data_IF_126246801758
#
_entry.id   IF_126246801758
#
_cell.length_a   1.000
_cell.length_b   1.000
_cell.length_c   1.000
_cell.angle_alpha   90.00
_cell.angle_beta   90.00
_cell.angle_gamma   90.00
#
_symmetry.space_group_name_H-M   'P 1'
#
loop_
_entity.id
_entity.type
_entity.pdbx_description
1 polymer ?
#
# COMPACT_ATOMS: atom_id res chain seq x y z
N UNK A 1 -27.05 27.33 -17.98
CA UNK A 1 -26.94 26.38 -16.64
C UNK A 1 -25.58 25.75 -16.14
N UNK A 2 -24.24 26.67 -16.83
CA UNK A 2 -22.92 25.98 -16.37
C UNK A 2 -22.54 27.66 -15.66
N UNK A 3 -22.99 28.54 -16.17
CA UNK A 3 -22.37 29.96 -15.85
C UNK A 3 -21.91 30.45 -14.78
N UNK A 4 -22.82 30.29 -13.48
CA UNK A 4 -22.80 31.07 -12.29
C UNK A 4 -22.23 30.21 -11.08
N UNK A 5 -20.84 29.30 -11.52
CA UNK A 5 -19.70 28.72 -10.80
C UNK A 5 -18.79 29.94 -10.65
N UNK A 6 -19.53 31.03 -10.12
CA UNK A 6 -18.33 31.71 -9.41
C UNK A 6 -17.62 31.44 -8.57
N UNK A 7 -16.78 30.52 -8.10
CA UNK A 7 -16.00 29.51 -7.53
C UNK A 7 -15.07 30.43 -7.15
N UNK A 8 -14.84 31.37 -5.95
CA UNK A 8 -13.87 31.89 -5.78
C UNK A 8 -12.55 30.82 -4.93
N UNK A 9 -11.76 31.06 -5.99
CA UNK A 9 -10.35 30.20 -5.58
C UNK A 9 -9.82 30.80 -4.68
N UNK A 10 -9.94 30.83 -3.26
CA UNK A 10 -9.17 31.65 -2.30
C UNK A 10 -7.94 31.32 -2.29
N UNK A 11 -6.40 32.28 -2.41
CA UNK A 11 -5.24 32.11 -2.22
C UNK A 11 -4.97 30.99 -1.39
N UNK A 12 -4.40 29.86 -1.88
CA UNK A 12 -3.97 29.04 -0.95
C UNK A 12 -3.15 29.46 0.46
N UNK A 13 -3.65 28.78 1.66
CA UNK A 13 -3.00 29.02 2.72
C UNK A 13 -2.52 28.20 3.36
N UNK A 14 -1.80 27.78 4.16
CA UNK A 14 -1.38 26.67 5.20
C UNK A 14 -2.71 25.71 5.37
N UNK A 15 -3.47 26.37 5.65
CA UNK A 15 -4.73 25.41 7.02
C UNK A 15 -5.18 24.92 5.29
N UNK A 16 -5.70 26.01 4.77
CA UNK A 16 -6.71 25.61 3.74
C UNK A 16 -6.10 24.24 2.68
N UNK A 17 -4.85 24.52 2.72
CA UNK A 17 -3.99 23.41 1.86
C UNK A 17 -4.24 21.97 2.44
N UNK A 18 -3.71 21.93 3.87
CA UNK A 18 -3.97 20.64 4.73
C UNK A 18 -5.40 20.39 4.38
N UNK A 19 -6.53 21.06 5.10
CA UNK A 19 -7.82 20.61 5.09
C UNK A 19 -7.81 19.83 4.08
N UNK A 20 -7.97 20.59 3.05
CA UNK A 20 -8.77 19.75 1.20
C UNK A 20 -7.87 19.28 0.66
N UNK A 21 -6.41 19.47 1.05
CA UNK A 21 -5.29 17.85 1.15
C UNK A 21 -5.93 16.52 1.97
N UNK A 22 -6.08 16.44 2.90
CA UNK A 22 -7.13 15.52 4.03
C UNK A 22 -7.50 15.38 3.54
N UNK A 23 -8.84 16.01 3.03
CA UNK A 23 -10.29 15.77 2.20
C UNK A 23 -10.16 14.79 0.91
N UNK A 24 -9.25 15.10 0.12
CA UNK A 24 -8.58 14.46 -1.08
C UNK A 24 -7.95 13.51 -0.73
N UNK A 25 -7.14 12.82 0.17
CA UNK A 25 -6.56 11.81 0.58
C UNK A 25 -7.52 11.00 0.88
N UNK A 26 -8.77 11.45 1.71
CA UNK A 26 -9.56 10.54 2.54
C UNK A 26 -10.71 9.78 1.31
N UNK A 27 -11.09 10.36 0.52
CA UNK A 27 -11.82 10.72 -0.85
C UNK A 27 -10.88 9.19 -1.79
N UNK A 28 -9.75 9.20 -1.85
CA UNK A 28 -8.78 8.65 -2.90
C UNK A 28 -8.38 7.34 -2.20
N UNK A 29 -8.21 7.21 -0.35
CA UNK A 29 -8.39 5.85 0.14
C UNK A 29 -9.83 5.68 0.52
N UNK A 30 -10.92 5.98 0.09
CA UNK A 30 -12.51 4.85 0.10
C UNK A 30 -12.46 4.99 -1.53
N UNK A 31 -12.47 5.83 -2.79
CA UNK A 31 -12.44 5.11 -3.57
C UNK A 31 -11.18 3.79 -3.83
N UNK A 32 -9.88 4.10 -3.47
CA UNK A 32 -9.08 2.64 -3.06
C UNK A 32 -9.64 1.57 -2.43
N UNK A 33 -10.24 1.55 -1.56
CA UNK A 33 -11.48 0.42 -0.87
C UNK A 33 -11.92 0.04 -1.82
N UNK A 34 -12.97 0.56 -2.72
CA UNK A 34 -14.09 -0.09 -3.86
C UNK A 34 -13.05 -0.43 -4.73
N UNK A 35 -12.25 0.21 -5.51
CA UNK A 35 -11.27 -0.37 -6.31
C UNK A 35 -10.69 -1.70 -5.92
N UNK A 36 -10.53 -1.86 -4.26
CA UNK A 36 -10.28 -3.31 -4.48
C UNK A 36 -10.79 -3.82 -3.60
N UNK A 37 -12.00 -4.17 -4.03
CA UNK A 37 -13.57 -4.98 -3.59
C UNK A 37 -13.34 -5.83 -5.06
N UNK A 38 -12.79 -5.29 -6.05
CA UNK A 38 -13.36 -5.87 -7.00
C UNK A 38 -12.38 -7.33 -7.09
N UNK A 39 -11.95 -7.68 -6.27
CA UNK A 39 -10.75 -8.81 -6.46
C UNK A 39 -11.29 -9.62 -4.91
N UNK A 40 -12.56 -9.46 -4.40
CA UNK A 40 -12.54 -10.69 -3.64
C UNK A 40 -13.37 -11.41 -4.22
N UNK A 41 -12.83 -12.97 -3.51
CA UNK A 41 -12.95 -13.91 -4.39
C UNK A 41 -13.88 -14.66 -3.08
N UNK A 42 -14.66 -15.49 -4.00
CA UNK A 42 -15.91 -16.76 -3.15
C UNK A 42 -15.13 -18.08 -3.73
N UNK A 43 -15.50 -19.05 -3.03
CA UNK A 43 -15.44 -20.95 -3.53
C UNK A 43 -14.19 -20.64 -3.83
N UNK A 44 -13.06 -20.64 -2.97
CA UNK A 44 -11.79 -20.30 -3.51
C UNK A 44 -11.29 -21.57 -2.95
N UNK A 45 -10.63 -22.39 -3.51
CA UNK A 45 -9.34 -23.95 -2.75
C UNK A 45 -8.49 -22.99 -2.73
N UNK A 46 -7.83 -23.35 -1.03
CA UNK A 46 -6.13 -22.87 -0.36
C UNK A 46 -5.89 -24.32 -0.01
N UNK A 47 -4.48 -24.35 -1.22
CA UNK A 47 -3.81 -25.30 -1.42
C UNK A 47 -2.26 -25.33 -0.24
N UNK A 48 -2.49 -25.78 0.74
CA UNK A 48 -1.35 -26.07 1.88
C UNK A 48 0.05 -26.03 1.59
N UNK A 49 1.16 -25.48 1.77
CA UNK A 49 2.40 -26.21 1.84
C UNK A 49 3.08 -25.38 2.38
N UNK A 50 4.25 -26.41 3.38
CA UNK A 50 5.04 -26.35 4.64
C UNK A 50 6.16 -26.12 3.97
N UNK A 51 7.36 -25.11 4.00
CA UNK A 51 8.37 -25.64 4.01
C UNK A 51 9.26 -24.64 5.13
N UNK A 52 10.29 -25.14 5.66
CA UNK A 52 10.98 -25.00 6.77
C UNK A 52 10.45 -24.01 7.97
N UNK A 53 9.19 -25.19 8.40
CA UNK A 53 8.41 -24.81 9.24
C UNK A 53 7.33 -23.55 9.04
N UNK A 54 7.42 -23.02 8.00
CA UNK A 54 6.38 -22.38 7.83
C UNK A 54 4.81 -22.76 6.63
N UNK A 55 3.80 -22.63 7.45
CA UNK A 55 2.93 -23.10 6.24
C UNK A 55 2.42 -21.74 5.42
N UNK A 56 2.61 -21.80 4.24
CA UNK A 56 1.64 -21.31 2.58
C UNK A 56 0.66 -21.53 2.11
N UNK A 57 -0.13 -20.81 1.91
CA UNK A 57 -1.52 -21.41 1.31
C UNK A 57 -1.64 -20.91 -0.12
N UNK A 58 -1.42 -21.53 -1.31
CA UNK A 58 -1.50 -21.81 -2.52
C UNK A 58 -2.78 -21.29 -2.69
N UNK A 59 -3.52 -20.10 -3.78
CA UNK A 59 -4.92 -19.87 -4.46
C UNK A 59 -4.49 -19.67 -5.49
N UNK A 60 -5.49 -19.99 -6.70
CA UNK A 60 -5.15 -19.83 -7.98
C UNK A 60 -6.28 -18.68 -8.07
N UNK A 61 -5.77 -17.37 -8.91
CA UNK A 61 -6.46 -16.29 -9.35
C UNK A 61 -6.56 -16.09 -10.48
N UNK A 62 -7.12 -15.84 -11.50
CA UNK A 62 -7.04 -15.13 -12.93
C UNK A 62 -6.82 -13.85 -12.85
N UNK A 63 -5.76 -13.25 -13.52
CA UNK A 63 -5.57 -11.78 -13.63
C UNK A 63 -5.28 -10.80 -12.65
N UNK A 64 -4.84 -11.47 -11.54
CA UNK A 64 -3.59 -10.91 -10.56
C UNK A 64 -2.76 -9.95 -10.75
N UNK A 65 -1.75 -10.47 -11.60
CA UNK A 65 -0.96 -9.43 -12.04
C UNK A 65 -1.12 -8.98 -13.15
N UNK A 66 -2.36 -8.74 -13.80
CA UNK A 66 -2.32 -8.09 -15.15
C UNK A 66 -3.27 -6.68 -14.89
N UNK A 67 -3.58 -6.10 -14.02
CA UNK A 67 -4.50 -5.31 -14.15
C UNK A 67 -4.64 -4.38 -12.38
N UNK A 68 -4.00 -2.99 -13.03
CA UNK A 68 -3.87 -1.94 -11.70
C UNK A 68 -5.34 -1.87 -10.90
N UNK A 69 -5.17 -1.38 -9.52
CA UNK A 69 -4.61 -1.80 -8.71
C UNK A 69 -4.22 -3.05 -8.06
N UNK A 70 -2.70 -3.55 -8.62
CA UNK A 70 -2.61 -4.78 -8.42
C UNK A 70 -2.40 -5.50 -6.87
N UNK A 71 -2.72 -6.60 -6.75
CA UNK A 71 -2.45 -7.17 -5.11
C UNK A 71 -1.22 -7.04 -4.98
N UNK A 72 -0.08 -6.22 -4.11
CA UNK A 72 0.80 -6.66 -4.21
C UNK A 72 1.56 -7.68 -2.57
N UNK A 73 2.82 -7.70 -2.37
CA UNK A 73 3.23 -8.59 -1.28
C UNK A 73 3.21 -7.56 -0.35
N UNK A 74 2.81 -8.05 0.60
CA UNK A 74 2.50 -7.71 2.07
C UNK A 74 2.12 -6.61 2.28
N UNK A 75 0.27 -7.12 1.18
CA UNK A 75 -0.80 -6.55 1.48
C UNK A 75 -1.85 -7.68 2.51
N UNK A 76 -2.48 -7.22 3.07
CA UNK A 76 -3.53 -7.95 3.88
C UNK A 76 -4.45 -8.76 3.13
N UNK A 77 -5.32 -10.03 3.67
CA UNK A 77 -5.66 -10.53 2.77
C UNK A 77 -6.15 -11.09 4.18
N UNK A 78 -7.94 -11.50 4.06
CA UNK A 78 -9.17 -11.68 5.19
C UNK A 78 -9.25 -13.24 4.43
N UNK A 79 -9.41 -14.15 5.22
CA UNK A 79 -10.29 -15.10 4.60
C UNK A 79 -11.24 -15.56 5.92
N UNK A 80 -11.83 -16.72 4.99
CA UNK A 80 -13.48 -16.85 5.79
C UNK A 80 -14.23 -18.10 5.42
N UNK A 81 -15.32 -18.68 5.99
CA UNK A 81 -15.78 -20.55 5.50
C UNK A 81 -16.98 -19.50 4.90
N UNK A 82 -17.45 -19.97 3.94
CA UNK A 82 -18.64 -19.50 3.35
C UNK A 82 -19.87 -19.82 4.70
N UNK A 83 -20.69 -19.24 4.22
CA UNK A 83 -21.89 -19.14 4.74
C UNK A 83 -21.56 -18.95 6.65
N UNK A 84 -20.50 -18.99 7.00
CA UNK A 84 -20.11 -18.07 8.81
C UNK A 84 -19.82 -16.61 8.77
N UNK A 85 -20.26 -16.33 9.50
CA UNK A 85 -20.41 -14.86 9.52
C UNK A 85 -18.88 -14.39 10.59
N UNK A 86 -18.71 -15.14 11.47
CA UNK A 86 -18.42 -14.45 12.87
C UNK A 86 -17.06 -14.28 12.71
N UNK A 87 -16.10 -15.41 12.15
CA UNK A 87 -14.78 -15.75 11.96
C UNK A 87 -14.41 -15.44 10.89
N UNK A 88 -12.66 -14.36 10.89
CA UNK A 88 -12.07 -14.36 9.72
C UNK A 88 -10.86 -14.46 9.87
N UNK A 89 -9.66 -15.01 9.38
CA UNK A 89 -8.63 -15.45 9.27
C UNK A 89 -7.52 -14.21 8.83
N UNK A 90 -6.87 -13.21 9.68
CA UNK A 90 -6.20 -12.50 8.54
C UNK A 90 -4.79 -12.89 8.07
N UNK A 91 -4.14 -12.36 7.54
CA UNK A 91 -3.18 -13.25 6.45
C UNK A 91 -2.19 -11.96 5.69
N UNK A 92 -1.06 -12.32 4.93
CA UNK A 92 -0.28 -11.47 4.23
C UNK A 92 -0.32 -12.18 3.07
N UNK A 93 -0.17 -10.92 1.85
CA UNK A 93 0.37 -12.01 0.39
C UNK A 93 1.77 -12.02 0.59
N UNK A 94 2.67 -13.29 0.34
CA UNK A 94 3.65 -13.51 0.33
C UNK A 94 4.62 -13.38 -0.97
N UNK A 95 3.90 -13.44 -1.85
CA UNK A 95 3.93 -13.39 -3.37
C UNK A 95 2.90 -13.52 -4.37
N UNK A 96 2.81 -12.56 -5.16
CA UNK A 96 2.06 -12.64 -6.41
C UNK A 96 2.34 -13.19 -7.71
N UNK A 97 2.19 -14.03 -8.21
CA UNK A 97 2.71 -14.73 -9.48
C UNK A 97 1.39 -14.32 -10.59
N UNK A 98 1.54 -14.86 -11.49
CA UNK A 98 0.80 -14.34 -13.05
C UNK A 98 -1.00 -14.81 -12.55
N UNK A 99 -1.00 -15.81 -11.72
CA UNK A 99 -2.39 -16.29 -12.10
C UNK A 99 -2.71 -17.46 -10.33
N UNK A 100 -1.54 -17.06 -9.93
CA UNK A 100 -2.01 -17.63 -8.42
C UNK A 100 -1.23 -16.41 -7.68
N UNK A 101 -1.38 -16.73 -6.19
CA UNK A 101 -0.74 -15.97 -4.89
C UNK A 101 -0.50 -16.87 -4.01
N UNK A 102 0.18 -16.69 -3.29
CA UNK A 102 1.10 -17.17 -1.67
C UNK A 102 0.62 -16.50 -0.92
N UNK A 103 -0.19 -17.18 0.18
CA UNK A 103 -0.92 -16.28 1.57
C UNK A 103 -0.16 -17.36 2.37
N UNK A 104 0.62 -15.98 3.57
CA UNK A 104 0.33 -16.50 4.88
C UNK A 104 -0.91 -16.51 5.44
N UNK A 105 -0.98 -17.21 6.27
CA UNK A 105 -2.44 -17.38 7.41
C UNK A 105 -2.02 -17.44 8.74
N UNK A 106 -2.66 -16.90 9.44
CA UNK A 106 -2.32 -17.48 10.73
C UNK A 106 -2.39 -18.87 11.52
N UNK A 107 -1.35 -19.28 12.25
CA UNK A 107 -1.14 -20.48 12.57
C UNK A 107 -2.55 -21.32 12.79
N UNK A 108 -3.34 -20.59 13.44
CA UNK A 108 -4.32 -21.18 13.68
C UNK A 108 -5.56 -21.65 12.72
N UNK A 109 -5.54 -20.82 11.76
CA UNK A 109 -6.00 -21.19 10.31
C UNK A 109 -6.01 -22.97 10.11
N UNK A 110 -5.24 -23.72 9.73
CA UNK A 110 -5.38 -24.47 9.32
C UNK A 110 -5.78 -25.76 10.49
N UNK A 111 -5.30 -25.63 11.61
CA UNK A 111 -6.53 -26.32 12.67
C UNK A 111 -7.84 -26.32 12.85
N UNK A 112 -8.26 -25.48 12.71
CA UNK A 112 -9.87 -24.16 12.83
C UNK A 112 -10.17 -24.80 11.40
N UNK A 113 -9.98 -24.74 10.06
CA UNK A 113 -10.54 -24.51 9.02
C UNK A 113 -10.17 -26.15 8.37
N UNK A 114 -9.88 -27.37 9.08
CA UNK A 114 -9.82 -28.72 8.42
C UNK A 114 -11.20 -29.54 7.98
N UNK A 115 -10.77 -29.66 6.82
CA UNK A 115 -11.78 -30.54 5.67
C UNK A 115 -12.70 -30.03 5.02
N UNK A 116 -12.76 -28.34 5.09
CA UNK A 116 -13.31 -27.21 4.50
C UNK A 116 -12.68 -27.08 3.28
N UNK A 117 -13.21 -27.16 2.03
CA UNK A 117 -12.81 -27.78 0.75
C UNK A 117 -12.41 -25.64 -0.17
N UNK A 118 -13.58 -24.84 0.24
CA UNK A 118 -13.47 -23.93 -0.44
C UNK A 118 -13.76 -22.53 0.73
N UNK A 119 -13.12 -21.20 0.02
CA UNK A 119 -12.71 -19.93 1.28
C UNK A 119 -13.30 -18.82 0.39
N UNK A 120 -13.82 -18.06 1.24
CA UNK A 120 -14.18 -16.55 0.59
C UNK A 120 -12.90 -15.76 1.25
N UNK A 121 -12.06 -15.24 0.04
CA UNK A 121 -11.35 -14.38 -0.11
C UNK A 121 -11.09 -12.84 -0.07
N UNK A 122 -11.01 -11.99 1.05
CA UNK A 122 -10.79 -10.61 0.37
C UNK A 122 -9.55 -9.66 1.03
N UNK A 123 -9.05 -9.16 -0.04
CA UNK A 123 -7.98 -8.41 -0.25
C UNK A 123 -8.19 -7.25 0.58
N UNK A 124 -7.56 -6.71 0.99
CA UNK A 124 -7.02 -5.54 1.72
C UNK A 124 -5.62 -4.47 1.28
N UNK A 125 -5.66 -3.46 0.49
CA UNK A 125 -4.38 -2.14 0.79
C UNK A 125 -3.87 -2.01 2.10
N UNK A 126 -2.65 -1.81 1.82
CA UNK A 126 -2.48 -1.03 3.24
C UNK A 126 -2.69 0.07 3.38
N UNK A 127 -3.26 0.39 4.69
CA UNK A 127 -3.86 2.18 4.89
C UNK A 127 -2.01 2.59 5.11
N UNK A 128 -1.18 2.22 5.42
CA UNK A 128 0.47 2.65 5.83
C UNK A 128 0.92 4.03 4.46
N UNK A 129 0.36 3.75 3.59
CA UNK A 129 1.03 4.39 2.75
C UNK A 129 -0.33 5.82 2.67
N UNK A 130 -1.33 5.91 3.15
CA UNK A 130 -2.41 7.10 3.36
C UNK A 130 -2.37 7.55 4.68
N UNK A 131 -1.87 6.89 5.46
CA UNK A 131 -1.37 7.25 6.94
C UNK A 131 0.01 8.41 6.66
N UNK A 132 1.01 8.02 5.59
CA UNK A 132 2.06 8.04 5.65
C UNK A 132 1.88 9.98 4.56
N UNK A 133 0.80 9.72 3.60
CA UNK A 133 0.53 11.27 3.31
C UNK A 133 0.06 12.03 4.42
N UNK A 134 -1.59 11.44 4.97
CA UNK A 134 -1.83 12.69 5.90
C UNK A 134 -0.38 13.13 7.05
N UNK A 135 0.08 12.42 7.22
CA UNK A 135 1.18 12.56 8.12
C UNK A 135 2.26 13.72 7.23
N UNK A 136 2.53 13.38 6.47
CA UNK A 136 3.44 14.51 5.37
C UNK A 136 2.53 15.78 5.48
N UNK A 137 1.40 15.62 4.99
CA UNK A 137 0.46 17.25 4.95
C UNK A 137 0.28 17.60 6.31
N UNK A 138 0.33 16.90 7.35
CA UNK A 138 0.71 17.66 8.72
C UNK A 138 1.58 18.26 9.17
N UNK A 139 2.60 17.49 8.53
CA UNK A 139 4.49 18.39 8.33
C UNK A 139 4.37 19.35 7.29
N UNK A 140 3.87 19.45 6.14
CA UNK A 140 3.97 20.05 5.37
C UNK A 140 4.30 21.72 5.55
N UNK A 141 5.53 22.20 5.83
CA UNK A 141 6.19 23.73 5.61
C UNK A 141 5.94 23.62 4.37
N UNK A 142 4.78 25.10 3.82
CA UNK A 142 5.11 25.45 3.04
C UNK A 142 6.30 26.36 1.99
N UNK A 143 6.99 25.57 1.78
CA UNK A 143 7.66 26.32 0.23
C UNK A 143 7.15 26.01 -0.58
N UNK A 144 7.43 26.71 -1.61
CA UNK A 144 6.36 26.55 -2.97
C UNK A 144 6.65 25.36 -3.54
N UNK A 145 5.40 24.74 -3.90
CA UNK A 145 5.06 23.50 -4.40
C UNK A 145 6.35 23.11 -5.54
N UNK A 146 6.98 23.77 -5.98
CA UNK A 146 7.93 23.64 -7.02
C UNK A 146 9.68 23.26 -5.78
N UNK A 147 9.61 23.98 -4.66
CA UNK A 147 10.92 23.77 -4.15
C UNK A 147 10.35 22.44 -3.59
N UNK A 148 9.58 21.91 -3.02
CA UNK A 148 9.20 20.62 -2.46
C UNK A 148 10.09 19.72 -3.18
N UNK A 149 9.43 20.06 -4.68
CA UNK A 149 9.41 19.24 -5.80
C UNK A 149 10.75 18.66 -6.26
N UNK A 150 11.54 20.03 -5.93
CA UNK A 150 13.39 20.16 -6.39
C UNK A 150 13.87 19.40 -5.33
N UNK A 151 13.50 19.30 -3.95
CA UNK A 151 13.85 18.72 -2.58
C UNK A 151 13.35 16.98 -2.86
N UNK A 152 12.57 16.74 -3.62
CA UNK A 152 12.03 15.08 -3.50
C UNK A 152 12.97 15.28 -4.56
N UNK A 153 13.17 15.62 -5.80
CA UNK A 153 14.09 14.98 -6.76
C UNK A 153 16.01 15.12 -6.59
N UNK A 154 16.30 16.03 -5.64
CA UNK A 154 17.32 15.92 -4.91
C UNK A 154 17.74 14.83 -4.50
N UNK A 155 16.69 14.20 -3.71
CA UNK A 155 16.78 12.88 -2.32
C UNK A 155 16.55 11.77 -3.01
N UNK A 156 16.53 11.54 -4.51
CA UNK A 156 16.56 10.31 -5.14
C UNK A 156 17.65 10.79 -6.31
N UNK A 157 18.90 10.51 -6.05
CA UNK A 157 19.66 10.44 -7.07
C UNK A 157 20.05 8.68 -7.06
N UNK A 158 19.95 8.44 -8.40
CA UNK A 158 20.13 7.03 -8.58
C UNK A 158 21.55 6.50 -8.27
N UNK A 159 21.88 5.38 -7.44
CA UNK A 159 23.12 5.41 -7.02
C UNK A 159 24.36 5.35 -8.17
N UNK A 160 23.86 4.61 -9.34
CA UNK A 160 24.68 4.46 -10.79
C UNK A 160 24.88 5.90 -11.38
N UNK A 161 24.66 7.33 -10.88
CA UNK A 161 24.69 8.97 -11.01
C UNK A 161 26.01 9.57 -10.36
N UNK A 162 26.27 8.98 -9.02
CA UNK A 162 27.20 9.43 -8.71
C UNK A 162 28.84 9.29 -9.03
N UNK A 163 29.56 10.51 -8.89
CA UNK A 163 30.67 10.73 -9.21
C UNK A 163 31.52 9.36 -8.25
N UNK A 164 32.72 8.63 -8.74
CA UNK A 164 33.67 7.96 -8.15
C UNK A 164 34.10 8.14 -6.81
N UNK A 165 34.26 9.89 -6.53
CA UNK A 165 34.68 10.78 -5.55
C UNK A 165 33.64 10.82 -4.24
N UNK A 166 32.46 10.61 -4.31
CA UNK A 166 31.85 10.76 -3.70
C UNK A 166 31.30 10.46 -1.93
N UNK A 167 31.24 11.51 -1.06
CA UNK A 167 32.29 11.09 0.40
C UNK A 167 30.70 11.26 1.56
N UNK A 168 30.33 10.11 1.88
CA UNK A 168 28.95 9.79 2.87
C UNK A 168 29.37 10.32 4.46
N UNK A 169 28.90 11.20 4.61
CA UNK A 169 28.35 11.71 5.85
C UNK A 169 27.25 11.00 6.65
N UNK A 170 27.64 10.29 7.52
CA UNK A 170 26.06 9.89 8.73
C UNK A 170 26.17 10.40 9.46
N UNK A 171 24.51 11.13 9.68
CA UNK A 171 24.25 12.41 11.21
C UNK A 171 24.10 10.65 11.95
N UNK A 172 24.37 10.83 13.12
CA UNK A 172 23.91 9.82 13.78
C UNK A 172 22.10 10.24 14.92
N UNK A 173 22.14 11.60 14.26
CA UNK A 173 20.31 11.61 14.73
C UNK A 173 19.45 11.62 13.89
N UNK A 174 19.53 10.98 12.64
CA UNK A 174 18.50 10.69 11.47
C UNK A 174 19.17 9.54 10.50
N UNK A 175 18.40 8.48 10.22
CA UNK A 175 19.39 7.52 9.62
C UNK A 175 19.25 7.97 8.20
N UNK A 176 19.90 9.18 8.01
CA UNK A 176 19.48 9.74 6.14
C UNK A 176 21.08 10.16 6.16
N UNK A 177 21.64 9.21 5.24
CA UNK A 177 22.92 9.56 4.58
C UNK A 177 23.24 10.54 3.49
N UNK A 178 23.89 11.93 3.57
CA UNK A 178 23.76 12.70 2.44
C UNK A 178 25.28 12.52 1.99
N UNK A 179 25.32 12.66 0.95
CA UNK A 179 26.60 12.53 -0.24
C UNK A 179 26.97 14.23 -0.42
N UNK A 180 27.89 14.44 -0.24
CA UNK A 180 28.21 15.67 -0.93
C UNK A 180 29.84 15.70 -1.70
N UNK A 181 28.69 16.46 -3.02
CA UNK A 181 30.44 16.73 -3.78
C UNK A 181 31.52 17.04 -3.40
N UNK A 182 32.87 16.69 -3.32
CA UNK A 182 34.30 17.37 -3.28
C UNK A 182 34.57 18.42 -4.34
N UNK A 183 34.77 19.51 -4.16
CA UNK A 183 35.65 20.55 -4.84
C UNK A 183 36.79 19.92 -6.28
#
# INVERSE_FOLDING_TARGET
MLSDLNVKINKPTRDNFVERTHTLLYIEEAQQVKNFRKFDLSGVKLHPSTEGGVTWHKMSVQGLAERRPSVLKGDSVYVWVPGTQDVEYEGFVQEVLRDAAWLQLNPCFSDATRGVPEFNVRFRFSRMQFRRMHAAVDNANLPSAREALQQIELRFVPLDTLPSNAVSVVSEEHAVKLYFLTP
#
